data_IF_246875400490
#
_entry.id   IF_246875400490
#
_cell.length_a   1.000
_cell.length_b   1.000
_cell.length_c   1.000
_cell.angle_alpha   90.00
_cell.angle_beta   90.00
_cell.angle_gamma   90.00
#
_symmetry.space_group_name_H-M   'P 1'
#
loop_
_entity.id
_entity.type
_entity.pdbx_description
1 polymer ?
#
# COMPACT_ATOMS: atom_id res chain seq x y z
N UNK A 1 15.11 -41.39 -35.57
CA UNK A 1 13.65 -40.62 -35.11
C UNK A 1 13.07 -40.54 -33.66
N UNK A 2 13.62 -42.01 -33.43
CA UNK A 2 13.31 -41.89 -31.60
C UNK A 2 14.04 -41.08 -30.95
N UNK A 3 15.17 -40.29 -31.29
CA UNK A 3 15.91 -39.56 -29.87
C UNK A 3 15.54 -38.43 -29.84
N UNK A 4 15.25 -37.54 -31.28
CA UNK A 4 15.05 -36.21 -30.98
C UNK A 4 13.28 -36.01 -30.10
N UNK A 5 12.64 -37.03 -30.44
CA UNK A 5 11.63 -36.77 -29.26
C UNK A 5 11.60 -36.34 -27.87
N UNK A 6 12.65 -37.80 -27.50
CA UNK A 6 12.91 -36.72 -26.15
C UNK A 6 14.05 -35.87 -25.37
N UNK A 7 14.26 -35.49 -26.75
CA UNK A 7 15.01 -33.75 -26.24
C UNK A 7 13.72 -33.13 -26.06
N UNK A 8 12.73 -32.49 -27.54
CA UNK A 8 11.71 -31.72 -27.23
C UNK A 8 11.00 -31.69 -26.04
N UNK A 9 10.59 -32.81 -25.12
CA UNK A 9 9.54 -33.01 -24.75
C UNK A 9 10.40 -32.84 -23.03
N UNK A 10 11.85 -32.98 -22.93
CA UNK A 10 12.53 -32.08 -21.53
C UNK A 10 12.74 -30.93 -21.63
N UNK A 11 12.80 -30.20 -22.79
CA UNK A 11 13.20 -29.08 -22.82
C UNK A 11 11.24 -28.02 -23.07
N UNK A 12 10.64 -28.72 -23.24
CA UNK A 12 9.39 -28.16 -23.39
C UNK A 12 8.81 -28.21 -21.40
N UNK A 13 9.05 -29.26 -20.90
CA UNK A 13 8.80 -29.22 -19.83
C UNK A 13 9.50 -28.20 -18.47
N UNK A 14 11.01 -28.04 -18.80
CA UNK A 14 11.94 -27.07 -18.12
C UNK A 14 11.59 -25.75 -18.59
N UNK A 15 10.57 -25.36 -20.15
CA UNK A 15 10.16 -24.19 -20.48
C UNK A 15 8.76 -23.89 -19.45
N UNK A 16 8.50 -25.02 -19.06
CA UNK A 16 6.37 -25.08 -18.41
C UNK A 16 7.14 -25.00 -16.67
N UNK A 17 8.25 -25.19 -16.72
CA UNK A 17 8.78 -25.46 -14.47
C UNK A 17 9.29 -23.98 -14.64
N UNK A 18 9.94 -23.33 -15.54
CA UNK A 18 10.82 -22.27 -15.48
C UNK A 18 9.71 -20.73 -15.19
N UNK A 19 8.55 -21.20 -16.01
CA UNK A 19 7.35 -20.09 -16.49
C UNK A 19 6.78 -20.12 -15.59
N UNK A 20 6.53 -20.59 -14.18
CA UNK A 20 5.72 -20.60 -13.52
C UNK A 20 6.13 -19.87 -12.16
N UNK A 21 7.45 -19.40 -11.81
CA UNK A 21 7.98 -19.65 -10.21
C UNK A 21 7.92 -17.77 -10.62
N UNK A 22 8.22 -17.30 -11.23
CA UNK A 22 8.03 -15.57 -11.59
C UNK A 22 6.60 -14.60 -11.20
N UNK A 23 5.54 -15.21 -11.58
CA UNK A 23 4.43 -15.03 -11.24
C UNK A 23 4.01 -14.66 -9.59
N UNK A 24 4.68 -14.95 -8.62
CA UNK A 24 4.22 -15.08 -7.48
C UNK A 24 4.92 -14.37 -6.45
N UNK A 25 4.84 -12.74 -6.63
CA UNK A 25 5.57 -12.05 -5.73
C UNK A 25 4.59 -10.95 -6.19
N UNK A 26 3.69 -10.82 -6.75
CA UNK A 26 2.58 -9.46 -6.53
C UNK A 26 1.91 -9.84 -5.22
N UNK A 27 2.73 -9.16 -4.26
CA UNK A 27 2.28 -9.13 -2.53
C UNK A 27 1.35 -8.18 -2.70
N UNK A 28 0.52 -8.72 -2.14
CA UNK A 28 -0.93 -8.35 -1.20
C UNK A 28 -0.39 -6.79 -1.15
N UNK A 29 -1.29 -5.79 -1.86
CA UNK A 29 -1.18 -4.67 -1.29
C UNK A 29 -1.80 -4.57 -0.14
N UNK A 30 -1.18 -3.64 1.03
CA UNK A 30 -1.98 -3.86 2.42
C UNK A 30 -3.08 -3.68 1.83
N UNK A 31 -4.39 -4.20 2.75
CA UNK A 31 -5.76 -3.29 3.15
C UNK A 31 -5.74 -2.01 3.66
N UNK A 32 -5.90 -1.22 2.36
CA UNK A 32 -5.80 0.15 2.31
C UNK A 32 -5.78 1.00 3.59
N UNK A 33 -6.23 0.13 4.58
CA UNK A 33 -6.96 0.66 6.19
C UNK A 33 -5.91 1.60 7.08
N UNK A 34 -4.20 0.76 6.48
CA UNK A 34 -3.45 1.16 7.10
C UNK A 34 -2.20 1.92 6.87
N UNK A 35 -2.72 3.76 7.31
CA UNK A 35 -1.78 4.52 6.86
C UNK A 35 -1.28 4.89 7.95
N UNK A 36 0.46 4.82 7.61
CA UNK A 36 1.25 4.18 8.51
C UNK A 36 2.21 6.08 8.26
N UNK A 37 1.55 6.90 7.46
CA UNK A 37 1.88 8.30 6.92
C UNK A 37 2.17 9.23 8.13
N UNK A 38 3.18 9.75 8.91
CA UNK A 38 2.95 9.98 10.35
C UNK A 38 4.44 10.94 10.28
N UNK A 39 4.38 11.65 11.72
CA UNK A 39 5.75 12.04 12.42
C UNK A 39 6.27 10.89 13.04
N UNK A 40 7.01 10.55 12.70
CA UNK A 40 7.76 9.16 14.12
C UNK A 40 9.21 9.63 14.62
N UNK A 41 8.83 9.14 15.95
CA UNK A 41 10.12 9.44 16.52
C UNK A 41 10.94 8.21 16.52
N UNK A 42 11.64 7.91 16.02
CA UNK A 42 13.20 6.78 16.34
C UNK A 42 14.31 6.75 16.86
N UNK A 43 14.85 5.92 17.47
CA UNK A 43 16.47 5.94 17.83
C UNK A 43 17.39 6.23 16.53
N UNK A 44 16.82 6.03 15.33
CA UNK A 44 18.03 6.37 14.28
C UNK A 44 17.85 8.06 14.23
N UNK A 45 16.76 8.78 13.59
CA UNK A 45 16.09 10.04 13.51
C UNK A 45 14.90 10.20 13.58
N UNK A 46 14.45 11.33 13.93
CA UNK A 46 12.97 11.70 13.85
C UNK A 46 12.67 11.59 12.16
N UNK A 47 11.57 10.78 11.85
CA UNK A 47 10.93 10.76 10.80
C UNK A 47 9.79 11.16 9.98
N UNK A 48 9.52 11.87 8.78
CA UNK A 48 7.99 12.37 8.82
C UNK A 48 8.19 12.02 7.30
N UNK A 49 7.24 11.37 6.89
CA UNK A 49 6.69 10.76 5.42
C UNK A 49 4.91 10.38 4.99
N UNK A 50 4.55 10.54 4.57
CA UNK A 50 3.11 10.25 3.86
C UNK A 50 3.24 9.58 2.54
N UNK A 51 2.17 8.36 3.01
CA UNK A 51 1.99 7.71 1.85
C UNK A 51 0.57 8.08 1.33
N UNK A 52 1.14 7.55 -0.42
CA UNK A 52 -0.27 7.62 -1.15
C UNK A 52 -1.23 6.24 -1.04
N UNK A 53 -1.89 6.16 -2.19
CA UNK A 53 -3.22 5.48 -2.15
C UNK A 53 -2.62 4.30 -2.76
N UNK A 54 -1.52 4.51 -3.02
CA UNK A 54 -0.64 2.79 -3.68
C UNK A 54 0.45 2.21 -2.84
N UNK A 55 0.47 2.87 -1.48
CA UNK A 55 1.71 2.63 -1.19
C UNK A 55 2.67 3.44 -1.02
N UNK A 56 3.14 4.30 -2.32
CA UNK A 56 3.98 5.06 -2.44
C UNK A 56 4.59 6.08 -1.18
N UNK A 57 5.38 6.49 -0.97
CA UNK A 57 6.39 7.16 0.48
C UNK A 57 6.80 7.68 -0.15
N UNK A 58 6.84 9.23 0.24
CA UNK A 58 7.65 10.21 -0.22
C UNK A 58 8.23 11.21 1.83
N UNK A 59 9.10 11.72 2.08
CA UNK A 59 9.16 11.79 3.18
C UNK A 59 11.01 12.40 3.44
N UNK A 60 11.07 12.88 5.12
CA UNK A 60 12.00 13.86 4.96
C UNK A 60 12.37 13.11 6.30
N UNK A 61 13.70 12.84 6.86
CA UNK A 61 13.96 13.06 8.24
C UNK A 61 15.24 14.00 8.68
N UNK A 62 15.98 13.80 9.97
CA UNK A 62 16.63 14.85 10.43
C UNK A 62 16.10 16.17 9.76
N UNK A 63 15.27 16.91 10.34
CA UNK A 63 14.73 18.02 9.94
C UNK A 63 15.24 19.21 9.87
N UNK A 64 16.53 19.42 9.11
CA UNK A 64 17.67 20.22 9.24
C UNK A 64 19.37 20.05 8.64
N UNK A 65 19.32 18.60 8.18
CA UNK A 65 20.33 18.08 7.96
C UNK A 65 20.15 18.08 6.15
N UNK A 66 18.28 18.00 5.71
CA UNK A 66 18.45 17.70 4.44
C UNK A 66 18.21 16.06 4.02
N UNK A 67 17.75 15.38 5.26
CA UNK A 67 16.96 14.23 4.64
C UNK A 67 15.93 13.66 4.04
N UNK A 68 15.92 12.94 3.19
CA UNK A 68 15.32 12.47 2.12
C UNK A 68 14.82 11.22 1.98
N UNK A 69 13.20 10.95 2.28
CA UNK A 69 12.97 8.95 2.29
C UNK A 69 12.38 9.12 1.00
N UNK A 70 12.31 7.55 -0.11
CA UNK A 70 11.10 7.40 -0.63
C UNK A 70 11.33 6.13 -0.41
N UNK A 71 9.79 5.61 -0.82
CA UNK A 71 9.89 4.17 -0.83
C UNK A 71 8.42 3.34 -1.22
N UNK A 72 8.12 2.20 -0.65
CA UNK A 72 6.68 1.61 -0.72
C UNK A 72 6.21 0.87 0.52
N UNK A 73 5.44 0.82 0.39
CA UNK A 73 4.52 0.42 2.06
C UNK A 73 3.88 -0.85 1.27
N UNK A 74 4.12 -2.18 1.67
CA UNK A 74 3.32 -3.72 1.08
C UNK A 74 3.50 -4.31 2.25
N UNK A 75 1.77 -4.76 2.57
CA UNK A 75 1.37 -4.89 4.09
C UNK A 75 1.93 -4.29 5.11
N UNK A 76 2.62 -4.57 5.93
CA UNK A 76 2.83 -3.90 7.41
C UNK A 76 4.70 -3.01 6.87
N UNK A 77 5.30 -3.12 5.71
CA UNK A 77 6.67 -3.18 5.82
C UNK A 77 6.59 -2.05 4.94
N UNK A 78 7.56 -1.02 4.75
CA UNK A 78 7.72 -0.34 4.26
C UNK A 78 9.37 -0.81 3.66
N UNK A 79 9.86 -0.46 2.50
CA UNK A 79 10.77 -1.21 1.60
C UNK A 79 10.97 0.72 1.42
N UNK A 80 12.60 0.40 1.16
CA UNK A 80 12.80 2.47 0.98
C UNK A 80 13.92 2.63 0.58
N UNK A 81 14.67 3.83 0.28
CA UNK A 81 15.66 4.54 0.16
C UNK A 81 16.13 6.09 0.69
N UNK A 82 16.54 6.27 1.14
CA UNK A 82 17.01 7.40 1.52
C UNK A 82 18.71 7.98 1.62
N UNK A 83 18.28 9.54 1.48
CA UNK A 83 19.77 9.84 1.12
C UNK A 83 19.49 11.73 2.54
N UNK A 84 20.58 12.01 2.43
CA UNK A 84 20.76 12.95 3.48
C UNK A 84 21.99 13.69 2.50
N UNK A 85 22.27 15.15 2.99
CA UNK A 85 23.33 16.26 2.41
C UNK A 85 24.75 15.74 3.15
N UNK A 86 24.46 15.30 4.38
CA UNK A 86 25.98 15.13 5.27
C UNK A 86 25.47 13.73 5.71
N UNK A 87 26.87 12.86 5.79
CA UNK A 87 26.78 11.32 7.02
C UNK A 87 28.10 10.90 7.27
N UNK A 88 28.36 10.07 8.19
CA UNK A 88 29.27 9.62 8.42
C UNK A 88 30.44 8.86 7.54
N UNK A 89 29.59 8.10 7.10
CA UNK A 89 30.66 7.43 5.61
C UNK A 89 29.72 7.77 4.05
N UNK A 90 30.48 9.15 3.68
CA UNK A 90 29.77 8.68 2.07
C UNK A 90 30.37 7.49 1.33
N UNK A 91 29.50 7.30 0.30
CA UNK A 91 29.32 6.09 -0.52
C UNK A 91 30.43 6.66 -2.16
N UNK A 92 30.94 5.46 -2.65
CA UNK A 92 31.72 5.69 -3.73
C UNK A 92 30.86 6.33 -4.81
N UNK A 93 29.96 6.22 -5.24
CA UNK A 93 29.32 6.41 -6.16
C UNK A 93 28.06 8.15 -5.57
N UNK A 94 27.74 8.89 -6.48
CA UNK A 94 26.09 9.74 -6.05
C UNK A 94 25.08 8.86 -6.76
N UNK A 95 24.12 9.29 -5.72
CA UNK A 95 22.53 9.16 -5.71
C UNK A 95 21.79 9.98 -5.12
N UNK A 96 20.89 10.17 -6.17
CA UNK A 96 19.45 11.59 -6.02
C UNK A 96 20.44 12.76 -5.04
N UNK A 97 21.42 13.15 -6.05
CA UNK A 97 22.26 14.22 -5.46
C UNK A 97 22.64 14.39 -4.15
N UNK A 98 23.12 13.16 -3.78
CA UNK A 98 23.97 12.71 -2.90
C UNK A 98 25.26 11.48 -2.32
N UNK A 99 26.20 12.33 -1.72
CA UNK A 99 27.03 10.70 -1.55
C UNK A 99 26.72 9.77 -0.29
N UNK A 100 26.00 10.39 0.38
CA UNK A 100 25.16 9.97 1.78
C UNK A 100 24.12 9.58 1.69
N UNK A 101 23.40 7.77 1.06
CA UNK A 101 22.40 7.34 0.92
C UNK A 101 22.81 6.16 0.99
N UNK A 102 21.39 5.26 1.21
CA UNK A 102 21.30 3.61 1.22
C UNK A 102 20.17 3.02 1.53
N UNK A 103 19.97 1.96 1.99
CA UNK A 103 18.24 1.30 1.91
C UNK A 103 18.00 1.23 3.26
N UNK A 104 16.59 1.31 3.56
CA UNK A 104 15.53 1.10 4.70
C UNK A 104 14.48 -0.21 4.88
N UNK A 105 14.16 -0.98 5.49
CA UNK A 105 13.06 -1.24 5.97
C UNK A 105 12.69 -0.73 7.09
N UNK A 106 10.96 -0.68 7.46
CA UNK A 106 10.63 -0.22 8.26
C UNK A 106 9.65 -1.91 8.23
N UNK A 107 9.19 -1.98 9.79
CA UNK A 107 7.98 -3.22 9.73
C UNK A 107 7.30 -2.23 10.79
N UNK A 108 6.10 -1.94 10.71
CA UNK A 108 4.63 -1.35 11.46
C UNK A 108 4.09 -2.59 11.99
N UNK A 109 3.71 -1.93 13.76
CA UNK A 109 2.98 -2.36 14.51
C UNK A 109 1.82 -2.29 14.30
N UNK A 110 0.81 -3.78 14.54
CA UNK A 110 -0.75 -3.98 14.11
C UNK A 110 -1.25 -2.55 14.79
N UNK A 111 -1.75 -1.77 13.99
CA UNK A 111 -2.42 -0.64 14.37
C UNK A 111 -1.46 0.85 14.09
N UNK A 112 -0.50 0.68 13.71
CA UNK A 112 0.44 1.57 13.06
C UNK A 112 0.68 2.87 14.14
N UNK A 113 1.21 2.21 15.13
CA UNK A 113 1.49 2.91 16.19
C UNK A 113 3.21 2.84 16.71
N UNK A 114 3.69 1.72 16.59
CA UNK A 114 4.96 1.46 16.35
C UNK A 114 5.47 0.90 15.62
N UNK A 115 7.08 1.22 15.24
CA UNK A 115 7.72 0.51 14.22
C UNK A 115 9.53 0.08 14.77
N UNK A 116 9.44 -1.11 14.09
CA UNK A 116 10.91 -1.33 14.16
C UNK A 116 11.67 -1.58 12.78
N UNK A 117 12.68 -1.36 12.70
CA UNK A 117 13.41 -1.03 11.16
C UNK A 117 14.99 -1.13 11.07
N UNK A 118 15.57 -1.65 10.28
CA UNK A 118 17.30 -1.46 9.93
C UNK A 118 16.93 -0.49 8.50
N UNK A 119 18.50 -0.03 8.74
CA UNK A 119 19.13 0.52 7.48
C UNK A 119 20.41 0.63 7.32
N UNK A 120 20.51 0.73 5.99
CA UNK A 120 22.27 0.38 5.79
C UNK A 120 23.02 1.71 4.49
N UNK A 121 24.02 1.72 4.58
CA UNK A 121 24.51 2.81 3.76
C UNK A 121 25.36 1.86 2.60
N UNK A 122 25.05 2.87 1.47
CA UNK A 122 26.19 2.71 -0.18
C UNK A 122 25.59 1.62 -0.52
N UNK A 123 23.88 1.19 -0.61
CA UNK A 123 23.67 -0.31 -1.23
C UNK A 123 24.08 -1.02 -0.33
N UNK A 124 24.60 -1.26 0.57
CA UNK A 124 24.57 -2.57 1.34
C UNK A 124 23.20 -2.96 2.47
N UNK A 125 23.11 -4.19 2.16
CA UNK A 125 21.82 -4.91 3.14
C UNK A 125 21.47 -3.99 4.01
N UNK A 126 20.38 -3.76 4.73
CA UNK A 126 20.18 -3.21 5.65
C UNK A 126 20.53 -3.97 6.93
N UNK A 127 21.08 -3.16 8.12
CA UNK A 127 21.97 -4.12 9.28
C UNK A 127 21.87 -3.40 10.05
N UNK A 128 21.55 -2.07 10.57
CA UNK A 128 21.51 -1.50 11.53
C UNK A 128 20.48 -1.06 12.27
N UNK A 129 19.72 -1.97 13.47
CA UNK A 129 18.64 -1.76 13.43
C UNK A 129 18.44 -0.03 14.38
N UNK A 130 16.51 -0.26 14.41
CA UNK A 130 16.39 1.05 14.84
C UNK A 130 14.78 0.51 15.56
N UNK A 131 14.54 1.38 16.28
CA UNK A 131 13.02 0.98 16.86
C UNK A 131 12.40 2.68 16.94
N UNK A 132 10.99 2.86 16.61
CA UNK A 132 10.59 4.37 17.07
C UNK A 132 8.53 3.74 17.11
N UNK A 133 8.38 5.28 17.71
CA UNK A 133 6.81 5.57 17.42
C UNK A 133 6.22 6.47 17.00
N UNK A 134 5.04 6.39 16.72
CA UNK A 134 4.35 7.31 15.89
C UNK A 134 3.82 8.63 16.82
N UNK A 135 4.00 9.97 16.64
CA UNK A 135 3.93 11.27 17.43
C UNK A 135 3.00 11.62 16.78
N UNK A 136 2.40 11.47 15.51
CA UNK A 136 1.56 12.50 14.59
C UNK A 136 1.36 11.19 13.84
N UNK A 137 -0.33 11.23 12.95
CA UNK A 137 -0.68 10.88 12.06
C UNK A 137 -0.72 11.43 10.88
N UNK A 138 -0.40 11.74 9.93
CA UNK A 138 -0.67 12.43 8.51
C UNK A 138 -1.37 11.85 7.74
N UNK A 139 -2.57 12.61 7.19
CA UNK A 139 -3.78 12.02 5.93
C UNK A 139 -2.04 11.92 4.63
N UNK A 140 -3.18 10.45 4.25
CA UNK A 140 -2.73 10.14 2.93
C UNK A 140 -2.34 11.27 1.69
N UNK A 141 -1.39 11.21 1.37
CA UNK A 141 -0.90 12.32 -0.08
C UNK A 141 -0.82 13.99 0.69
N UNK A 142 -0.14 13.37 1.94
CA UNK A 142 -0.22 14.71 3.03
C UNK A 142 1.39 15.67 1.74
N UNK A 143 1.05 17.10 1.97
CA UNK A 143 2.02 17.41 1.32
C UNK A 143 3.18 18.07 2.29
N UNK A 144 4.20 16.71 2.44
CA UNK A 144 5.90 16.72 3.09
C UNK A 144 6.52 17.97 2.36
N UNK A 145 6.99 18.99 3.64
CA UNK A 145 7.79 19.59 2.84
C UNK A 145 9.50 19.38 2.86
N UNK A 146 9.94 18.89 1.40
CA UNK A 146 11.18 18.31 0.97
C UNK A 146 12.11 19.31 0.95
N UNK A 147 13.41 19.46 1.61
CA UNK A 147 14.55 20.78 1.12
C UNK A 147 14.26 20.38 -0.61
N UNK A 148 14.07 21.88 -1.00
CA UNK A 148 14.24 22.56 -1.83
C UNK A 148 15.34 21.96 -2.28
N UNK A 149 14.84 22.16 -4.03
CA UNK A 149 16.12 21.35 -5.13
C UNK A 149 16.64 19.87 -5.03
N UNK A 150 16.43 19.29 -4.30
CA UNK A 150 16.96 17.95 -4.51
C UNK A 150 16.18 16.79 -4.87
N UNK A 151 16.60 15.98 -5.51
CA UNK A 151 15.32 15.13 -6.40
C UNK A 151 14.87 13.92 -4.82
N UNK A 152 13.81 13.42 -4.73
CA UNK A 152 13.19 12.55 -3.64
C UNK A 152 13.81 10.98 -4.26
N UNK A 153 14.61 10.33 -3.40
CA UNK A 153 14.86 9.11 -3.34
C UNK A 153 13.37 8.29 -4.27
N UNK A 154 13.57 7.81 -5.27
CA UNK A 154 12.03 6.99 -5.83
C UNK A 154 12.46 5.35 -5.77
N UNK A 155 11.96 4.70 -5.20
CA UNK A 155 12.08 3.77 -5.60
C UNK A 155 11.05 3.21 -6.98
N UNK A 156 11.66 2.85 -8.27
CA UNK A 156 10.72 2.34 -9.51
C UNK A 156 9.81 1.32 -8.62
N UNK A 157 8.58 1.48 -8.55
CA UNK A 157 7.67 0.55 -8.14
C UNK A 157 7.85 -1.12 -8.85
N UNK A 158 8.47 -1.00 -10.31
CA UNK A 158 8.75 -2.42 -10.81
C UNK A 158 9.85 -2.79 -10.78
N UNK A 159 10.79 -1.73 -9.94
CA UNK A 159 12.26 -2.39 -9.73
C UNK A 159 12.84 -3.36 -7.95
N UNK A 160 11.66 -3.16 -7.51
CA UNK A 160 11.54 -3.77 -5.82
C UNK A 160 11.58 -4.39 -6.13
N UNK A 161 12.55 -5.63 -6.50
CA UNK A 161 12.09 -7.37 -6.60
C UNK A 161 11.80 -7.37 -4.89
N UNK A 162 10.62 -7.97 -4.68
CA UNK A 162 10.53 -8.13 -3.25
C UNK A 162 11.22 -9.48 -2.68
N UNK A 163 12.20 -9.41 -2.39
CA UNK A 163 12.83 -10.21 -1.48
C UNK A 163 12.21 -11.80 -1.69
N UNK A 164 11.82 -12.96 -2.26
CA UNK A 164 11.31 -13.93 -2.38
C UNK A 164 11.37 -14.19 -0.50
N UNK A 165 10.03 -14.12 0.30
CA UNK A 165 9.72 -14.56 1.34
C UNK A 165 10.87 -15.37 1.20
N UNK A 166 11.41 -15.27 2.60
CA UNK A 166 12.12 -16.65 2.45
C UNK A 166 11.34 -17.79 3.49
N UNK A 167 11.94 -18.46 2.43
CA UNK A 167 11.28 -20.28 2.40
C UNK A 167 10.97 -20.35 4.03
N UNK A 168 9.81 -20.90 4.02
CA UNK A 168 9.05 -20.76 5.84
C UNK A 168 9.49 -21.89 6.81
N UNK A 169 10.85 -21.13 7.39
CA UNK A 169 11.11 -21.59 8.45
C UNK A 169 11.62 -20.43 9.02
N UNK A 170 10.34 -19.79 9.07
CA UNK A 170 9.56 -18.73 10.68
C UNK A 170 9.00 -20.11 10.97
N UNK A 171 10.09 -20.61 12.09
CA UNK A 171 9.67 -21.38 13.10
C UNK A 171 8.50 -20.18 14.31
N UNK A 172 7.57 -20.09 14.41
CA UNK A 172 6.79 -19.55 15.03
C UNK A 172 7.01 -19.88 16.36
N UNK A 173 7.65 -18.76 17.38
CA UNK A 173 8.84 -18.77 18.41
C UNK A 173 7.35 -19.19 19.49
N UNK A 174 6.62 -20.70 19.38
CA UNK A 174 5.81 -21.16 20.76
C UNK A 174 7.03 -21.56 21.34
N UNK A 175 7.05 -20.97 23.15
CA UNK A 175 8.37 -21.41 23.83
C UNK A 175 8.08 -22.92 24.19
N UNK A 176 8.70 -24.19 23.36
CA UNK A 176 9.21 -25.02 24.18
C UNK A 176 10.18 -25.31 25.37
N UNK A 177 9.44 -25.85 26.69
CA UNK A 177 9.75 -25.93 27.56
C UNK A 177 11.20 -27.20 27.64
N UNK A 178 12.54 -26.96 27.68
CA UNK A 178 13.37 -28.28 27.31
C UNK A 178 14.83 -28.00 28.03
N UNK A 179 14.93 -27.47 28.94
CA UNK A 179 16.35 -27.39 29.76
C UNK A 179 17.87 -27.38 28.91
N UNK A 180 19.37 -27.34 29.40
CA UNK A 180 19.29 -26.80 30.91
C UNK A 180 19.78 -25.53 31.22
N UNK A 181 19.21 -25.07 32.42
CA UNK A 181 20.13 -23.69 33.29
C UNK A 181 20.81 -23.04 32.57
N UNK A 182 20.41 -21.74 31.75
CA UNK A 182 20.80 -20.41 31.78
C UNK A 182 19.87 -19.93 32.29
N UNK A 183 20.33 -18.71 32.77
CA UNK A 183 19.25 -17.71 33.69
C UNK A 183 18.57 -16.89 33.18
N UNK A 184 17.56 -17.36 32.54
CA UNK A 184 16.66 -16.04 31.74
C UNK A 184 15.52 -15.06 32.74
N UNK A 185 15.36 -13.98 32.55
CA UNK A 185 14.67 -13.34 33.74
C UNK A 185 13.88 -13.73 33.42
N UNK A 186 12.48 -13.67 34.02
CA UNK A 186 11.06 -14.68 34.27
C UNK A 186 9.93 -13.43 33.87
N UNK A 187 10.29 -12.08 32.84
CA UNK A 187 9.56 -11.28 32.52
C UNK A 187 9.35 -10.96 31.58
N UNK A 188 8.37 -11.29 30.53
CA UNK A 188 8.04 -10.67 29.45
C UNK A 188 7.44 -9.43 29.24
N UNK A 189 7.12 -8.79 30.56
CA UNK A 189 6.68 -6.99 30.72
C UNK A 189 7.85 -6.58 30.73
N UNK A 190 9.51 -7.17 30.88
CA UNK A 190 11.01 -6.03 30.72
C UNK A 190 11.04 -5.91 29.59
N UNK A 191 10.30 -6.14 28.43
CA UNK A 191 11.16 -5.55 27.46
C UNK A 191 11.24 -3.94 27.77
N UNK A 192 12.67 -3.61 28.06
CA UNK A 192 13.08 -2.36 28.71
C UNK A 192 12.86 -1.47 27.09
N UNK A 193 11.33 -0.72 27.14
CA UNK A 193 11.29 0.09 25.96
C UNK A 193 12.28 1.00 26.30
N UNK A 194 13.28 1.08 25.23
CA UNK A 194 14.29 2.58 25.07
C UNK A 194 13.70 3.75 25.03
N UNK A 195 13.82 4.92 25.78
CA UNK A 195 13.90 5.66 26.69
C UNK A 195 13.34 6.76 25.17
N UNK A 196 12.48 6.62 24.07
CA UNK A 196 12.67 7.43 23.05
C UNK A 196 12.02 8.46 23.23
N UNK A 197 12.67 9.57 23.81
CA UNK A 197 12.57 11.03 24.15
C UNK A 197 10.87 11.05 24.66
N UNK A 198 10.76 12.79 24.18
CA UNK A 198 9.39 13.18 25.05
C UNK A 198 8.53 13.01 24.00
N UNK A 199 7.32 13.10 24.36
CA UNK A 199 6.14 12.85 23.26
C UNK A 199 5.94 13.84 22.50
N UNK A 200 6.28 15.06 22.59
CA UNK A 200 6.22 16.19 21.49
C UNK A 200 7.16 16.14 20.46
N UNK A 201 6.80 16.45 19.39
CA UNK A 201 7.55 16.79 17.84
C UNK A 201 8.38 17.91 18.31
N UNK A 202 9.65 18.14 17.31
CA UNK A 202 10.72 18.64 17.59
C UNK A 202 10.39 20.12 17.44
N UNK A 203 10.57 21.62 17.82
CA UNK A 203 9.97 22.87 17.33
C UNK A 203 10.04 22.79 15.92
N UNK A 204 11.33 22.07 15.44
CA UNK A 204 11.92 22.72 14.44
C UNK A 204 11.21 21.55 12.90
N UNK A 205 10.24 21.03 13.35
CA UNK A 205 9.13 20.17 12.17
C UNK A 205 8.00 21.58 12.47
N UNK A 206 7.51 20.95 10.57
CA UNK A 206 6.53 21.97 9.72
C UNK A 206 5.50 21.90 10.67
N UNK A 207 4.80 23.12 10.40
CA UNK A 207 3.13 22.86 10.83
C UNK A 207 2.50 22.95 9.73
N UNK A 208 1.46 21.88 9.34
CA UNK A 208 0.46 21.59 9.15
C UNK A 208 -0.65 22.78 8.99
N UNK A 209 -1.34 22.91 7.66
CA UNK A 209 -3.10 23.79 7.89
C UNK A 209 -3.78 23.08 8.52
N UNK A 210 -4.81 23.95 8.60
CA UNK A 210 -6.38 24.04 9.47
C UNK A 210 -7.28 23.98 8.33
N UNK A 211 -8.10 22.87 8.49
CA UNK A 211 -9.22 22.63 7.40
C UNK A 211 -10.72 22.76 8.44
N UNK A 212 -11.76 22.92 8.11
CA UNK A 212 -12.87 23.53 8.92
C UNK A 212 -13.72 22.28 8.26
N UNK A 213 -14.36 21.21 8.82
CA UNK A 213 -15.52 20.02 8.38
C UNK A 213 -16.94 20.81 8.01
N UNK A 214 -17.30 20.43 6.97
CA UNK A 214 -18.54 20.54 6.19
C UNK A 214 -19.63 19.00 6.45
N UNK A 215 -20.86 18.90 6.67
CA UNK A 215 -21.10 18.31 7.16
C UNK A 215 -22.25 18.12 5.83
N UNK A 216 -22.23 16.92 5.03
CA UNK A 216 -22.60 16.61 3.77
C UNK A 216 -23.85 15.07 4.43
N UNK A 217 -25.20 15.38 3.81
CA UNK A 217 -26.50 14.36 3.54
C UNK A 217 -26.31 13.44 2.74
N UNK A 218 -25.14 12.53 2.70
CA UNK A 218 -24.81 11.56 1.49
C UNK A 218 -26.12 10.22 1.58
N UNK A 219 -25.53 9.51 0.74
CA UNK A 219 -26.05 7.99 0.83
C UNK A 219 -25.38 7.36 1.57
N UNK A 220 -25.08 6.68 2.17
CA UNK A 220 -24.39 5.66 2.77
C UNK A 220 -23.60 4.55 1.92
N UNK A 221 -22.24 4.57 1.45
CA UNK A 221 -21.41 4.00 0.38
C UNK A 221 -21.79 2.46 0.58
N UNK A 222 -21.83 2.10 1.42
CA UNK A 222 -21.88 0.63 1.68
C UNK A 222 -23.44 0.13 1.43
N UNK A 223 -24.61 0.93 1.38
CA UNK A 223 -25.40 0.18 1.08
C UNK A 223 -25.37 0.15 -0.78
N UNK A 224 -24.41 0.86 -1.47
CA UNK A 224 -24.71 0.73 -3.04
C UNK A 224 -23.25 -0.43 -3.13
N UNK A 225 -22.51 -1.56 -2.61
CA UNK A 225 -22.07 -2.76 -2.74
C UNK A 225 -23.33 -3.58 -3.24
N UNK A 226 -23.07 -4.34 -3.65
CA UNK A 226 -23.12 -5.49 -4.39
C UNK A 226 -23.21 -6.64 -3.14
N UNK A 227 -24.67 -7.11 -2.92
CA UNK A 227 -25.03 -8.08 -1.75
C UNK A 227 -24.13 -9.60 -1.90
N UNK A 228 -23.99 -9.78 -1.11
CA UNK A 228 -23.53 -11.13 -0.88
C UNK A 228 -23.84 -12.18 -1.86
N UNK A 229 -24.59 -12.37 -2.03
CA UNK A 229 -25.86 -13.40 -2.67
C UNK A 229 -26.17 -13.03 -4.21
N UNK A 230 -25.49 -11.59 -4.50
CA UNK A 230 -25.79 -11.43 -5.75
C UNK A 230 -24.51 -11.56 -7.06
N UNK A 231 -23.17 -11.77 -5.64
CA UNK A 231 -21.82 -12.65 -6.35
C UNK A 231 -22.13 -13.86 -6.67
N UNK A 232 -22.91 -14.70 -5.83
CA UNK A 232 -22.84 -15.99 -6.54
C UNK A 232 -23.58 -16.20 -7.83
N UNK A 233 -24.19 -15.07 -8.57
CA UNK A 233 -24.10 -15.07 -9.98
C UNK A 233 -23.52 -14.41 -10.90
N UNK A 234 -22.48 -13.69 -10.59
CA UNK A 234 -21.56 -13.10 -11.49
C UNK A 234 -20.42 -13.77 -11.61
N UNK A 235 -20.16 -15.32 -10.85
CA UNK A 235 -18.65 -15.69 -10.29
C UNK A 235 -18.67 -17.55 -11.05
N UNK A 236 -19.79 -17.94 -11.70
CA UNK A 236 -19.64 -19.18 -12.45
C UNK A 236 -20.08 -20.23 -11.40
N UNK A 237 -20.66 -19.87 -10.08
CA UNK A 237 -20.81 -20.80 -9.47
C UNK A 237 -19.94 -21.23 -8.67
N UNK A 238 -18.47 -20.46 -8.67
CA UNK A 238 -17.71 -20.80 -7.41
C UNK A 238 -18.36 -20.10 -6.22
N UNK A 239 -17.69 -20.87 -5.00
CA UNK A 239 -17.76 -19.97 -3.86
C UNK A 239 -16.72 -19.16 -3.40
N UNK A 240 -17.37 -17.99 -3.12
CA UNK A 240 -16.14 -16.87 -2.40
C UNK A 240 -16.10 -15.87 -1.42
N UNK A 241 -15.38 -15.88 -0.82
CA UNK A 241 -14.99 -15.92 0.17
C UNK A 241 -14.81 -13.75 0.13
N UNK A 242 -15.86 -13.60 0.73
CA UNK A 242 -16.34 -11.94 0.81
C UNK A 242 -15.18 -11.51 2.18
N UNK A 243 -14.44 -10.80 1.93
CA UNK A 243 -13.44 -9.67 2.37
C UNK A 243 -14.21 -8.80 2.77
N UNK A 244 -15.47 -8.42 2.48
CA UNK A 244 -16.28 -7.13 2.84
C UNK A 244 -15.67 -6.75 3.71
N UNK A 245 -14.38 -6.15 3.80
CA UNK A 245 -14.06 -5.16 5.06
C UNK A 245 -14.83 -3.46 4.59
N UNK A 246 -16.53 -3.87 5.07
CA UNK A 246 -17.36 -2.96 4.47
C UNK A 246 -16.65 -1.40 5.76
N UNK A 247 -16.19 -1.01 4.85
CA UNK A 247 -15.29 0.06 6.11
C UNK A 247 -16.21 1.81 6.09
N UNK A 248 -16.92 1.45 6.93
CA UNK A 248 -17.44 2.99 7.13
C UNK A 248 -16.34 4.05 7.50
N UNK A 249 -15.87 4.34 6.22
CA UNK A 249 -14.68 5.30 6.94
C UNK A 249 -15.57 6.70 7.46
N UNK A 250 -14.66 7.70 8.37
CA UNK A 250 -15.50 8.78 8.40
C UNK A 250 -15.46 9.63 7.11
N UNK A 251 -15.89 10.74 7.57
CA UNK A 251 -15.83 11.61 6.31
C UNK A 251 -14.79 12.10 5.84
N UNK A 252 -14.28 11.98 4.33
CA UNK A 252 -12.76 12.02 4.17
C UNK A 252 -12.87 13.44 3.69
N UNK A 253 -11.87 14.21 3.11
CA UNK A 253 -11.64 15.43 2.17
C UNK A 253 -10.65 15.39 1.20
N UNK A 254 -10.87 15.78 0.46
CA UNK A 254 -10.22 15.99 -1.03
C UNK A 254 -9.35 17.12 -0.43
N UNK A 255 -8.08 17.84 -0.82
CA UNK A 255 -7.00 18.00 -1.02
C UNK A 255 -7.48 20.46 -1.04
N UNK A 256 -8.68 20.17 -1.32
CA UNK A 256 -9.22 21.33 -1.85
C UNK A 256 -10.78 21.64 -0.71
N UNK A 257 -10.89 20.48 0.41
CA UNK A 257 -11.82 21.05 1.38
C UNK A 257 -13.10 20.59 1.52
N UNK A 258 -13.29 19.44 0.17
CA UNK A 258 -14.72 18.50 -0.21
C UNK A 258 -14.47 17.78 0.22
N UNK A 259 -15.67 17.02 1.18
CA UNK A 259 -16.09 15.86 1.90
C UNK A 259 -16.68 14.68 0.65
N UNK A 260 -15.90 13.63 1.22
CA UNK A 260 -16.64 12.50 0.21
C UNK A 260 -16.65 11.40 1.43
N UNK A 261 -17.02 10.05 1.20
CA UNK A 261 -17.05 8.97 1.73
C UNK A 261 -17.01 7.95 1.02
N UNK A 262 -16.39 6.83 1.15
CA UNK A 262 -15.90 5.94 0.59
C UNK A 262 -16.22 4.20 1.18
N UNK A 263 -16.96 3.38 0.56
CA UNK A 263 -16.89 2.18 1.01
C UNK A 263 -15.94 1.06 -0.36
N UNK A 264 -15.46 -0.20 0.27
CA UNK A 264 -14.91 -0.69 -0.23
C UNK A 264 -15.44 -2.17 -0.19
N UNK A 265 -15.40 -2.89 -1.11
CA UNK A 265 -15.43 -4.72 -0.64
C UNK A 265 -13.96 -5.37 -2.10
N UNK A 266 -13.69 -6.25 -1.22
CA UNK A 266 -12.82 -7.01 -2.07
C UNK A 266 -13.07 -8.81 -2.00
N UNK A 267 -13.44 -9.27 -3.38
CA UNK A 267 -13.76 -10.41 -3.43
C UNK A 267 -12.89 -11.81 -4.17
N UNK A 268 -12.60 -12.74 -3.16
CA UNK A 268 -11.67 -13.71 -3.22
C UNK A 268 -12.52 -14.90 -3.19
N UNK A 269 -12.34 -15.89 -4.85
CA UNK A 269 -12.53 -16.73 -4.82
C UNK A 269 -12.02 -18.12 -3.85
N UNK A 270 -12.59 -18.73 -3.27
CA UNK A 270 -12.30 -19.82 -1.90
C UNK A 270 -10.95 -20.52 -2.73
N UNK A 271 -10.10 -20.95 -1.74
CA UNK A 271 -8.61 -21.73 -2.40
C UNK A 271 -8.22 -20.22 -3.27
N UNK A 272 -8.08 -19.24 -3.63
CA UNK A 272 -7.21 -18.11 -4.11
C UNK A 272 -6.52 -17.54 -3.21
N UNK A 273 -5.40 -16.94 -3.55
CA UNK A 273 -4.83 -16.33 -2.63
C UNK A 273 -4.72 -14.59 -3.33
N UNK A 274 -5.11 -14.25 -3.61
CA UNK A 274 -5.32 -13.12 -4.57
C UNK A 274 -7.09 -12.71 -4.84
N UNK A 275 -7.11 -11.62 -4.44
CA UNK A 275 -8.61 -10.79 -4.77
C UNK A 275 -9.00 -10.82 -6.25
N UNK A 276 -10.51 -11.39 -6.93
CA UNK A 276 -10.00 -11.29 -7.93
C UNK A 276 -10.93 -9.85 -8.53
N UNK A 277 -11.74 -9.31 -7.70
CA UNK A 277 -12.57 -8.08 -7.56
C UNK A 277 -12.38 -7.32 -6.94
N UNK A 278 -12.26 -6.03 -7.19
CA UNK A 278 -12.65 -4.77 -5.77
C UNK A 278 -13.76 -3.68 -6.26
N UNK A 279 -14.78 -3.51 -5.78
CA UNK A 279 -15.25 -2.62 -5.77
C UNK A 279 -15.13 -1.67 -4.99
N UNK A 280 -15.16 -0.07 -5.43
CA UNK A 280 -14.95 0.75 -4.41
C UNK A 280 -16.46 1.85 -4.84
N UNK A 281 -16.47 2.49 -3.83
CA UNK A 281 -18.00 3.55 -3.86
C UNK A 281 -17.81 4.11 -3.10
N UNK A 282 -17.50 5.20 -4.00
CA UNK A 282 -17.23 6.52 -3.66
C UNK A 282 -19.00 7.33 -3.40
N UNK A 283 -19.06 8.46 -2.43
CA UNK A 283 -20.34 9.30 -2.03
C UNK A 283 -19.48 10.93 -1.48
N UNK A 284 -20.37 11.73 -2.26
CA UNK A 284 -19.77 13.20 -1.92
C UNK A 284 -20.41 14.58 -2.44
N UNK A 285 -19.94 15.16 -2.81
CA UNK A 285 -20.39 17.17 -3.11
C UNK A 285 -20.03 16.07 -5.01
N UNK A 286 -20.67 16.03 -5.89
CA UNK A 286 -20.51 16.33 -7.18
C UNK A 286 -18.96 16.83 -7.79
N UNK A 287 -18.84 18.17 -7.17
CA UNK A 287 -17.34 18.29 -7.64
C UNK A 287 -16.44 17.77 -7.12
N UNK A 288 -16.40 17.26 -5.84
CA UNK A 288 -15.34 16.12 -5.28
C UNK A 288 -15.11 15.01 -5.94
N UNK A 289 -16.20 13.88 -6.51
CA UNK A 289 -16.93 12.95 -7.31
C UNK A 289 -16.31 12.99 -9.01
N UNK A 290 -15.96 14.41 -9.57
CA UNK A 290 -16.08 14.89 -11.12
C UNK A 290 -13.92 14.92 -10.45
N UNK A 291 -13.53 15.04 -9.44
CA UNK A 291 -12.10 15.69 -9.19
C UNK A 291 -11.75 13.88 -9.12
N UNK A 292 -12.29 12.70 -8.41
CA UNK A 292 -12.03 11.28 -8.27
C UNK A 292 -12.19 10.80 -9.36
N UNK A 293 -13.21 10.56 -10.40
CA UNK A 293 -12.97 10.38 -11.64
C UNK A 293 -12.18 10.89 -12.53
N UNK A 294 -11.70 11.99 -12.61
CA UNK A 294 -10.60 12.82 -13.18
C UNK A 294 -9.73 12.19 -13.04
N UNK A 295 -9.01 12.20 -11.50
CA UNK A 295 -7.84 11.17 -11.02
C UNK A 295 -7.57 9.80 -11.43
N UNK A 296 -8.41 8.88 -11.71
CA UNK A 296 -9.24 7.78 -12.22
C UNK A 296 -9.40 7.47 -13.28
N UNK A 297 -9.32 8.61 -14.03
CA UNK A 297 -9.09 8.58 -15.43
C UNK A 297 -7.53 8.81 -16.05
N UNK A 298 -6.87 9.55 -15.17
CA UNK A 298 -5.38 9.72 -15.28
C UNK A 298 -4.71 9.11 -14.97
N UNK A 299 -4.88 8.00 -14.05
CA UNK A 299 -4.30 6.71 -13.94
C UNK A 299 -3.79 5.46 -14.80
N UNK A 300 -4.98 5.41 -15.62
CA UNK A 300 -5.71 4.35 -16.43
C UNK A 300 -4.33 4.48 -17.88
N UNK A 301 -4.27 3.42 -17.67
CA UNK A 301 -3.40 3.06 -19.44
C UNK A 301 -4.90 2.71 -20.26
N UNK A 302 -4.62 3.79 -21.66
CA UNK A 302 -5.91 3.17 -22.65
C UNK A 302 -7.54 3.71 -22.40
N UNK A 303 -7.45 4.59 -21.49
CA UNK A 303 -8.74 5.10 -21.02
C UNK A 303 -9.51 5.76 -22.35
N UNK A 304 -11.07 4.87 -22.02
CA UNK A 304 -11.75 4.76 -23.46
C UNK A 304 -12.87 4.55 -22.93
N UNK A 305 -14.16 5.98 -23.48
CA UNK A 305 -15.58 4.55 -22.83
C UNK A 305 -16.18 3.59 -23.70
N UNK A 306 -16.68 3.29 -22.36
CA UNK A 306 -16.84 1.47 -22.31
C UNK A 306 -18.54 1.47 -23.24
N UNK A 307 -19.37 2.72 -23.10
CA UNK A 307 -21.04 2.70 -23.16
C UNK A 307 -21.81 1.82 -22.56
N UNK A 308 -21.27 1.31 -21.14
CA UNK A 308 -21.94 0.95 -19.94
C UNK A 308 -23.58 1.33 -19.52
N UNK A 309 -22.65 2.54 -19.28
CA UNK A 309 -24.09 4.08 -18.87
C UNK A 309 -23.03 5.19 -19.08
N UNK A 310 -23.72 6.42 -19.20
CA UNK A 310 -23.26 7.66 -19.89
C UNK A 310 -22.31 8.19 -18.85
N UNK A 311 -20.89 8.08 -19.98
CA UNK A 311 -20.34 8.77 -18.95
C UNK A 311 -18.82 7.70 -18.46
N UNK A 312 -19.48 6.63 -18.30
CA UNK A 312 -18.93 5.36 -18.10
C UNK A 312 -17.37 5.16 -18.82
N UNK A 313 -16.10 4.79 -18.39
CA UNK A 313 -15.05 4.79 -18.69
C UNK A 313 -13.94 3.27 -18.11
N UNK A 314 -13.39 2.70 -19.18
CA UNK A 314 -12.22 1.45 -18.66
C UNK A 314 -10.69 2.17 -18.99
N UNK A 315 -9.97 1.38 -18.79
CA UNK A 315 -8.90 0.93 -19.07
C UNK A 315 -7.97 0.26 -18.15
N UNK A 316 -6.50 -0.22 -18.02
CA UNK A 316 -5.85 -1.14 -17.31
C UNK A 316 -4.82 -0.28 -16.27
N UNK A 317 -4.68 -0.30 -15.20
CA UNK A 317 -4.05 0.00 -13.99
C UNK A 317 -3.51 -1.25 -13.19
N UNK A 318 -2.34 -1.30 -12.95
CA UNK A 318 -1.38 -2.23 -12.38
C UNK A 318 -1.44 -3.83 -12.76
N UNK A 319 -2.14 -3.93 -14.31
CA UNK A 319 -1.97 -5.37 -14.78
C UNK A 319 -3.52 -5.63 -15.24
N UNK A 320 -4.41 -5.06 -14.01
CA UNK A 320 -5.98 -5.21 -13.88
C UNK A 320 -6.76 -4.60 -14.75
N UNK A 321 -7.86 -5.15 -15.51
CA UNK A 321 -8.87 -3.96 -15.68
C UNK A 321 -9.69 -3.69 -14.83
N UNK A 322 -9.77 -2.06 -14.89
CA UNK A 322 -10.62 -0.75 -14.52
C UNK A 322 -11.87 -0.83 -15.19
N UNK A 323 -12.97 -0.11 -14.65
CA UNK A 323 -14.07 0.38 -14.98
C UNK A 323 -14.68 1.22 -13.95
N UNK A 324 -14.92 2.45 -14.66
CA UNK A 324 -15.59 3.42 -13.95
C UNK A 324 -16.70 4.04 -14.04
N UNK A 325 -17.96 4.07 -13.14
CA UNK A 325 -19.18 4.92 -13.71
C UNK A 325 -19.56 5.29 -12.70
N UNK A 326 -21.04 5.80 -13.22
CA UNK A 326 -21.54 6.93 -11.79
C UNK A 326 -22.91 5.84 -11.90
N UNK A 327 -23.67 5.64 -10.52
CA UNK A 327 -25.00 5.17 -10.00
C UNK A 327 -25.11 5.59 -8.61
N UNK A 328 -27.01 5.62 -9.21
CA UNK A 328 -27.48 6.51 -7.96
C UNK A 328 -26.41 7.78 -6.74
N UNK A 329 -26.03 8.70 -7.82
CA UNK A 329 -25.15 9.86 -7.20
C UNK A 329 -23.91 9.64 -6.68
N UNK A 330 -23.56 8.20 -6.74
CA UNK A 330 -22.08 7.99 -6.35
C UNK A 330 -21.40 7.29 -7.68
N UNK A 331 -19.76 8.11 -7.64
CA UNK A 331 -19.02 6.91 -8.30
C UNK A 331 -18.10 5.51 -7.71
N UNK A 332 -18.24 4.59 -9.17
CA UNK A 332 -18.14 3.04 -8.98
C UNK A 332 -16.48 2.85 -9.46
N UNK A 333 -15.56 2.20 -8.72
CA UNK A 333 -14.72 1.99 -9.26
C UNK A 333 -14.45 0.33 -9.35
N UNK A 334 -14.66 -0.60 -10.37
CA UNK A 334 -14.43 -1.69 -10.52
C UNK A 334 -13.22 -1.85 -10.77
N UNK A 335 -12.48 -3.20 -10.01
CA UNK A 335 -11.08 -3.71 -10.98
C UNK A 335 -11.11 -5.00 -10.70
N UNK A 336 -10.48 -5.89 -11.15
CA UNK A 336 -10.41 -7.37 -11.43
C UNK A 336 -9.05 -8.10 -12.67
N UNK A 337 -9.06 -9.28 -12.94
CA UNK A 337 -8.49 -10.07 -14.02
C UNK A 337 -8.43 -9.18 -15.25
N UNK A 338 -9.93 -9.47 -16.09
CA UNK A 338 -10.36 -9.24 -17.21
C UNK A 338 -11.49 -8.56 -17.33
N UNK A 339 -11.66 -7.66 -18.33
CA UNK A 339 -12.85 -7.08 -18.73
C UNK A 339 -14.09 -8.01 -18.89
N UNK A 340 -14.75 -9.36 -19.68
CA UNK A 340 -15.85 -9.59 -19.27
C UNK A 340 -16.73 -9.60 -17.86
N UNK A 341 -15.58 -10.21 -16.78
CA UNK A 341 -15.84 -9.90 -15.38
C UNK A 341 -16.16 -8.91 -15.04
N UNK A 342 -15.59 -8.05 -15.22
CA UNK A 342 -15.78 -6.45 -14.31
C UNK A 342 -16.86 -5.56 -14.85
N UNK A 343 -17.52 -5.88 -16.14
CA UNK A 343 -18.49 -5.48 -17.00
C UNK A 343 -20.07 -6.42 -16.53
N UNK A 344 -19.84 -7.71 -16.13
CA UNK A 344 -20.83 -8.26 -15.55
C UNK A 344 -20.95 -7.87 -14.70
N UNK A 345 -20.25 -7.86 -13.13
CA UNK A 345 -20.54 -7.28 -12.21
C UNK A 345 -20.95 -5.86 -12.06
N UNK A 346 -20.46 -5.07 -12.80
CA UNK A 346 -21.16 -3.55 -12.91
C UNK A 346 -22.57 -3.54 -13.59
N UNK A 347 -22.90 -4.64 -14.59
CA UNK A 347 -24.33 -5.14 -15.32
C UNK A 347 -25.25 -5.01 -13.35
N UNK A 348 -24.49 -6.03 -13.12
CA UNK A 348 -25.74 -6.35 -11.51
C UNK A 348 -25.53 -5.24 -10.80
N UNK A 349 -24.52 -4.54 -10.25
CA UNK A 349 -24.59 -3.19 -10.20
C UNK A 349 -25.90 -2.10 -10.69
N UNK A 350 -26.01 -1.73 -11.76
CA UNK A 350 -27.08 -1.34 -12.45
C UNK A 350 -28.10 -1.54 -12.20
N UNK A 351 -28.10 -3.22 -12.43
CA UNK A 351 -30.11 -3.29 -12.31
C UNK A 351 -30.65 -3.62 -11.23
N UNK A 352 -29.68 -3.25 -9.95
CA UNK A 352 -30.40 -2.85 -8.47
C UNK A 352 -31.54 -1.55 -8.55
N UNK A 353 -31.73 -0.64 -9.38
CA UNK A 353 -31.66 0.46 -9.21
C UNK A 353 -33.74 0.55 -9.44
#
# INVERSE_FOLDING_TARGET
MKQWYRFCIVLLAAVALFGFANYAAYAKSPPYEDNYGGIWRTDWEDVMFSMDYDGLVTGAFDAGKGGRLGGVVRVETLHGVWAADQGQTPCSEERWGSRYWGDVVMVFDYGGNGLSGKWGACGEPPSTPFTGRRLKMLEMNATIPIPSGKPVPSLDPDSVAVPAAPGSDYVDATPGIGGPEGTVPADPDQAVAADVGPAEPPADFPTLPDFAPVRSALTDPAELLPPDTALDTVLNGEVWEIDALVDKEPERYLSVGWPYRMAYASYLPLGKEQPMLDVRVYTGNDAALKIIEGTGRESLRDARDCGIVEGAFKGTEYGRFVLWFRHNGAALRLSGPDEPLVQKLARILLDRS
#
